data_IF_281730620458
#
_entry.id   IF_281730620458
#
_cell.length_a   1.000
_cell.length_b   1.000
_cell.length_c   1.000
_cell.angle_alpha   90.00
_cell.angle_beta   90.00
_cell.angle_gamma   90.00
#
_symmetry.space_group_name_H-M   'P 1'
#
loop_
_entity.id
_entity.type
_entity.pdbx_description
1 polymer ?
#
# COMPACT_ATOMS: atom_id res chain seq x y z
N UNK A 1 -29.97 -4.82 -38.62
CA UNK A 1 -28.96 -5.87 -39.46
C UNK A 1 -28.82 -6.83 -38.25
N UNK A 2 -29.44 -7.49 -37.91
CA UNK A 2 -29.30 -8.95 -36.65
C UNK A 2 -29.41 -10.01 -37.38
N UNK A 3 -28.40 -10.65 -37.03
CA UNK A 3 -28.35 -12.00 -37.60
C UNK A 3 -28.07 -13.19 -36.29
N UNK A 4 -29.19 -13.76 -36.64
CA UNK A 4 -29.86 -15.38 -35.11
C UNK A 4 -29.01 -16.23 -36.06
N UNK A 5 -28.33 -17.14 -35.44
CA UNK A 5 -28.37 -18.22 -35.62
C UNK A 5 -28.46 -19.30 -34.44
N UNK A 6 -30.02 -20.43 -34.81
CA UNK A 6 -30.58 -20.53 -34.06
C UNK A 6 -29.89 -22.75 -34.59
N UNK A 7 -29.78 -22.98 -34.22
CA UNK A 7 -29.60 -24.91 -34.11
C UNK A 7 -29.80 -25.30 -32.68
N UNK A 8 -31.68 -26.07 -33.23
CA UNK A 8 -32.16 -27.14 -32.73
C UNK A 8 -32.75 -28.35 -33.30
N UNK A 9 -32.27 -29.57 -32.80
CA UNK A 9 -32.80 -30.87 -33.86
C UNK A 9 -32.55 -31.74 -32.43
N UNK A 10 -34.10 -31.71 -31.43
CA UNK A 10 -34.43 -33.26 -31.71
C UNK A 10 -34.02 -34.31 -31.67
N UNK A 11 -34.18 -35.34 -31.34
CA UNK A 11 -35.28 -36.15 -30.31
C UNK A 11 -35.04 -37.13 -29.66
N UNK A 12 -35.52 -37.47 -28.29
CA UNK A 12 -36.51 -38.83 -28.57
C UNK A 12 -35.97 -39.63 -27.06
N UNK A 13 -36.78 -39.92 -26.02
CA UNK A 13 -37.80 -40.43 -26.02
C UNK A 13 -38.47 -41.06 -24.70
N UNK A 14 -39.94 -40.52 -24.53
CA UNK A 14 -40.74 -41.02 -23.51
C UNK A 14 -40.50 -41.52 -21.62
N UNK A 15 -41.64 -41.46 -20.77
CA UNK A 15 -42.68 -41.14 -20.96
C UNK A 15 -43.26 -41.13 -19.70
N UNK A 16 -43.91 -40.53 -18.84
CA UNK A 16 -45.34 -40.74 -18.16
C UNK A 16 -45.40 -41.19 -17.03
N UNK A 17 -45.72 -40.94 -15.95
CA UNK A 17 -46.27 -41.54 -14.15
C UNK A 17 -45.96 -40.60 -13.27
N UNK A 18 -46.90 -39.10 -13.53
CA UNK A 18 -48.15 -38.93 -12.19
C UNK A 18 -48.11 -39.12 -11.06
N UNK A 19 -48.01 -38.48 -10.15
CA UNK A 19 -49.16 -37.97 -9.04
C UNK A 19 -48.23 -38.38 -7.70
N UNK A 20 -48.11 -37.29 -7.03
CA UNK A 20 -47.54 -37.42 -6.20
C UNK A 20 -47.93 -37.78 -4.41
N UNK A 21 -46.87 -37.83 -3.53
CA UNK A 21 -47.87 -38.49 -1.77
C UNK A 21 -46.94 -37.84 -0.73
N UNK A 22 -47.07 -36.78 -0.18
CA UNK A 22 -46.55 -36.76 1.04
C UNK A 22 -46.86 -37.77 1.95
N UNK A 23 -45.48 -37.91 3.11
CA UNK A 23 -45.32 -38.73 4.13
C UNK A 23 -43.96 -39.10 4.12
N UNK A 24 -43.20 -39.60 5.41
CA UNK A 24 -43.45 -39.30 6.82
C UNK A 24 -42.19 -39.15 7.44
N UNK A 25 -41.89 -38.97 8.30
CA UNK A 25 -40.20 -39.18 9.06
C UNK A 25 -39.81 -40.04 9.18
N UNK A 26 -38.65 -40.74 8.86
CA UNK A 26 -37.46 -42.08 9.11
C UNK A 26 -36.33 -41.07 9.45
N UNK A 27 -36.32 -41.16 11.17
CA UNK A 27 -34.87 -40.87 11.64
C UNK A 27 -34.02 -42.12 11.53
N UNK A 28 -32.97 -42.14 10.22
CA UNK A 28 -32.17 -42.76 9.90
C UNK A 28 -31.09 -41.93 11.09
N UNK A 29 -31.08 -42.83 12.47
CA UNK A 29 -29.57 -42.65 12.66
C UNK A 29 -28.43 -43.33 12.44
N UNK A 30 -27.33 -42.40 11.98
CA UNK A 30 -26.23 -43.25 11.70
C UNK A 30 -24.97 -42.71 12.42
N UNK A 31 -24.35 -43.18 13.68
CA UNK A 31 -22.93 -43.00 13.73
C UNK A 31 -21.63 -43.19 12.77
N UNK A 32 -21.92 -41.95 12.05
CA UNK A 32 -21.13 -41.95 10.70
C UNK A 32 -19.43 -40.91 11.78
N UNK A 33 -18.42 -41.26 11.41
CA UNK A 33 -17.19 -40.39 12.01
C UNK A 33 -17.50 -39.58 10.80
N UNK A 34 -16.22 -37.81 10.89
CA UNK A 34 -16.42 -36.91 10.16
C UNK A 34 -15.47 -37.44 8.77
N UNK A 35 -16.38 -36.87 7.72
CA UNK A 35 -15.69 -37.13 6.73
C UNK A 35 -14.59 -36.05 6.45
N UNK A 36 -12.99 -36.48 6.63
CA UNK A 36 -12.31 -35.64 6.64
C UNK A 36 -12.66 -34.35 5.63
N UNK A 37 -12.45 -33.19 6.26
CA UNK A 37 -12.65 -32.10 5.48
C UNK A 37 -11.82 -31.95 4.22
N UNK A 38 -12.01 -32.02 2.93
CA UNK A 38 -11.48 -31.92 1.95
C UNK A 38 -10.61 -30.53 1.98
N UNK A 39 -9.45 -30.60 1.36
CA UNK A 39 -8.28 -30.01 1.19
C UNK A 39 -8.72 -28.31 1.03
N UNK A 40 -8.71 -27.57 1.53
CA UNK A 40 -9.30 -26.27 1.68
C UNK A 40 -8.47 -25.03 0.60
N UNK A 41 -9.38 -25.54 -0.65
CA UNK A 41 -9.01 -24.81 -1.71
C UNK A 41 -8.41 -23.47 -1.29
N UNK A 42 -9.15 -22.61 -0.27
CA UNK A 42 -8.57 -21.09 -0.09
C UNK A 42 -7.32 -21.47 -0.06
N UNK A 43 -6.09 -22.15 0.27
CA UNK A 43 -5.01 -22.37 0.94
C UNK A 43 -4.41 -22.11 -0.21
N UNK A 44 -4.81 -22.34 -1.68
CA UNK A 44 -3.91 -21.98 -2.82
C UNK A 44 -4.76 -20.16 -3.13
N UNK A 45 -5.61 -19.97 -2.74
CA UNK A 45 -5.98 -18.97 -3.35
C UNK A 45 -4.82 -17.86 -2.57
N UNK A 46 -4.51 -16.41 -3.15
CA UNK A 46 -3.80 -15.44 -2.29
C UNK A 46 -4.37 -14.80 -1.23
N UNK A 47 -3.12 -14.28 -0.06
CA UNK A 47 -3.74 -13.58 0.88
C UNK A 47 -5.28 -12.99 1.47
N UNK A 48 -5.00 -12.04 0.63
CA UNK A 48 -6.07 -10.82 0.11
C UNK A 48 -7.22 -11.30 -0.68
N UNK A 49 -7.35 -12.13 -1.68
CA UNK A 49 -8.41 -12.28 -2.33
C UNK A 49 -9.06 -13.57 -1.15
N UNK A 50 -8.36 -14.89 -0.24
CA UNK A 50 -9.28 -15.53 0.57
C UNK A 50 -9.90 -14.63 1.31
N UNK A 51 -9.17 -13.43 2.03
CA UNK A 51 -10.02 -12.70 3.07
C UNK A 51 -10.67 -11.92 2.68
N UNK A 52 -10.78 -11.61 1.55
CA UNK A 52 -12.35 -10.72 0.97
C UNK A 52 -13.07 -11.53 0.48
N UNK A 53 -13.10 -13.05 0.30
CA UNK A 53 -14.03 -14.26 0.25
C UNK A 53 -14.44 -14.66 1.71
N UNK A 54 -13.81 -14.56 2.36
CA UNK A 54 -14.20 -14.80 3.62
C UNK A 54 -14.93 -14.10 4.18
N UNK A 55 -14.60 -12.51 4.01
CA UNK A 55 -15.70 -11.24 4.99
C UNK A 55 -16.52 -11.59 4.12
N UNK A 56 -16.78 -11.53 2.76
CA UNK A 56 -18.04 -12.01 1.93
C UNK A 56 -19.24 -12.94 2.45
N UNK A 57 -18.65 -14.14 2.92
CA UNK A 57 -19.25 -15.19 3.11
C UNK A 57 -20.02 -14.85 4.48
N UNK A 58 -19.30 -14.08 5.52
CA UNK A 58 -19.65 -13.81 6.43
C UNK A 58 -20.93 -12.55 6.58
N UNK A 59 -20.73 -11.50 5.29
CA UNK A 59 -21.44 -10.72 5.17
C UNK A 59 -23.23 -11.42 4.75
N UNK A 60 -22.87 -12.37 3.72
CA UNK A 60 -23.98 -13.43 3.53
C UNK A 60 -24.76 -14.23 4.27
N UNK A 61 -23.74 -14.91 5.00
CA UNK A 61 -24.40 -16.17 6.10
C UNK A 61 -24.64 -15.20 7.45
N UNK A 62 -25.11 -13.97 7.40
CA UNK A 62 -25.12 -12.94 8.52
C UNK A 62 -24.57 -13.15 9.72
N UNK A 63 -24.34 -12.42 10.65
CA UNK A 63 -23.50 -12.46 11.52
C UNK A 63 -24.56 -13.75 12.87
N UNK A 64 -24.73 -15.11 12.50
CA UNK A 64 -24.91 -16.46 12.95
C UNK A 64 -24.09 -15.81 14.62
N UNK A 65 -24.78 -14.96 15.41
CA UNK A 65 -24.38 -14.53 16.91
C UNK A 65 -24.21 -16.24 17.51
N UNK A 66 -22.61 -17.13 17.82
CA UNK A 66 -21.88 -17.74 18.40
C UNK A 66 -22.78 -18.18 19.67
N UNK A 67 -23.75 -18.71 19.89
CA UNK A 67 -23.97 -18.74 21.32
C UNK A 67 -22.93 -18.80 21.98
N UNK A 68 -22.49 -18.14 22.90
CA UNK A 68 -21.82 -18.00 23.70
C UNK A 68 -23.06 -18.41 25.06
N UNK A 69 -22.91 -19.84 25.33
CA UNK A 69 -23.34 -20.30 26.67
C UNK A 69 -23.44 -19.70 27.77
N UNK A 70 -24.66 -19.25 28.29
CA UNK A 70 -24.64 -18.68 29.48
C UNK A 70 -23.98 -19.18 30.73
N UNK A 71 -22.78 -18.91 30.82
CA UNK A 71 -22.48 -19.83 32.21
C UNK A 71 -22.82 -18.50 33.18
N UNK A 72 -23.93 -18.55 33.85
CA UNK A 72 -24.10 -17.98 35.38
C UNK A 72 -24.48 -17.33 35.85
N UNK A 73 -24.74 -16.65 36.61
CA UNK A 73 -25.03 -15.94 37.95
C UNK A 73 -24.18 -14.61 38.23
N UNK A 74 -25.34 -13.47 37.63
CA UNK A 74 -25.10 -11.83 38.15
C UNK A 74 -25.28 -12.01 39.51
N UNK A 75 -24.38 -12.03 40.27
CA UNK A 75 -25.05 -11.43 42.29
C UNK A 75 -26.14 -10.13 41.59
N UNK A 76 -27.78 -10.19 42.03
CA UNK A 76 -27.86 -9.12 42.45
C UNK A 76 -27.77 -8.49 43.65
N UNK A 77 -26.83 -7.96 44.10
CA UNK A 77 -26.94 -6.82 45.22
C UNK A 77 -26.48 -5.67 44.94
N UNK A 78 -27.31 -4.78 45.75
CA UNK A 78 -28.11 -3.54 45.68
C UNK A 78 -27.24 -2.56 44.96
N UNK A 79 -27.18 -1.73 44.01
CA UNK A 79 -26.14 -0.32 44.62
C UNK A 79 -26.47 0.31 45.89
N UNK A 80 -25.39 0.52 46.64
CA UNK A 80 -25.03 1.66 47.36
C UNK A 80 -23.73 2.62 47.36
N UNK A 81 -24.85 4.22 46.59
CA UNK A 81 -23.62 4.97 46.89
C UNK A 81 -21.71 5.01 46.56
N UNK A 82 -21.86 3.94 45.30
CA UNK A 82 -20.41 4.31 44.33
C UNK A 82 -21.30 5.82 43.51
N UNK A 83 -19.95 6.65 43.99
CA UNK A 83 -20.31 8.08 43.32
C UNK A 83 -18.94 7.50 41.76
N UNK A 84 -19.88 8.40 40.77
CA UNK A 84 -19.51 7.62 39.43
C UNK A 84 -17.97 7.42 39.37
N UNK A 85 -17.66 6.74 39.86
CA UNK A 85 -16.20 6.82 38.90
C UNK A 85 -15.21 5.61 39.76
N UNK A 86 -15.36 4.75 41.25
CA UNK A 86 -14.68 4.00 42.24
C UNK A 86 -14.83 2.87 41.97
N UNK A 87 -14.42 1.85 42.08
CA UNK A 87 -13.52 0.62 41.39
C UNK A 87 -13.91 -0.04 43.11
N UNK A 88 -15.58 -0.75 42.53
CA UNK A 88 -16.16 -1.56 43.99
C UNK A 88 -15.35 -2.59 44.26
N UNK A 89 -14.78 -2.35 45.96
CA UNK A 89 -14.49 -3.41 46.49
C UNK A 89 -15.22 -4.44 46.88
N UNK A 90 -14.21 -5.53 46.73
CA UNK A 90 -15.16 -6.89 46.93
C UNK A 90 -14.72 -7.33 48.29
N UNK A 91 -15.90 -7.97 48.65
CA UNK A 91 -15.96 -8.82 50.10
C UNK A 91 -15.87 -10.33 50.00
N UNK A 92 -14.27 -10.57 50.02
CA UNK A 92 -14.26 -12.25 50.37
C UNK A 92 -14.43 -13.03 51.79
N UNK A 93 -15.69 -13.63 51.54
CA UNK A 93 -16.15 -14.41 52.43
C UNK A 93 -16.69 -15.70 52.20
N UNK A 94 -16.25 -16.59 52.29
CA UNK A 94 -16.93 -18.22 51.64
C UNK A 94 -18.07 -18.31 51.69
N UNK A 95 -18.67 -18.85 51.15
CA UNK A 95 -20.32 -18.81 50.62
C UNK A 95 -20.61 -20.35 51.34
N UNK A 96 -21.75 -20.80 52.10
CA UNK A 96 -22.06 -21.78 53.04
C UNK A 96 -22.12 -23.03 52.36
N UNK A 97 -22.17 -23.10 51.03
CA UNK A 97 -21.87 -24.21 50.27
C UNK A 97 -21.22 -24.51 48.93
N UNK A 98 -20.21 -23.59 49.43
CA UNK A 98 -18.98 -23.39 48.44
C UNK A 98 -17.51 -24.39 48.88
N UNK A 99 -17.45 -24.89 47.88
CA UNK A 99 -15.69 -25.50 48.25
C UNK A 99 -14.56 -24.60 48.29
N UNK A 100 -13.11 -25.11 48.79
CA UNK A 100 -12.25 -23.86 49.24
C UNK A 100 -11.97 -23.70 48.05
N UNK A 101 -11.70 -24.85 46.69
CA UNK A 101 -11.22 -24.56 45.61
C UNK A 101 -12.05 -23.01 44.99
N UNK A 102 -13.32 -23.52 45.16
CA UNK A 102 -14.43 -22.50 44.43
C UNK A 102 -13.92 -20.80 45.35
N UNK A 103 -13.97 -20.92 46.54
CA UNK A 103 -13.56 -19.49 47.06
C UNK A 103 -12.60 -19.28 46.19
N UNK A 104 -11.36 -19.36 46.25
CA UNK A 104 -9.81 -19.15 45.86
C UNK A 104 -9.97 -18.95 44.87
N UNK A 105 -10.51 -19.53 43.80
CA UNK A 105 -10.94 -18.78 42.13
C UNK A 105 -11.53 -17.73 42.10
N UNK A 106 -12.88 -18.03 42.99
CA UNK A 106 -13.25 -16.31 42.67
C UNK A 106 -12.24 -15.68 43.54
N UNK A 107 -12.55 -15.42 44.29
CA UNK A 107 -10.90 -14.74 44.65
C UNK A 107 -9.87 -13.60 44.12
N UNK A 108 -9.18 -14.62 43.57
CA UNK A 108 -8.43 -14.71 42.49
C UNK A 108 -8.91 -13.82 41.19
N UNK A 109 -10.24 -14.46 40.67
CA UNK A 109 -10.90 -13.59 39.40
C UNK A 109 -11.15 -12.40 39.94
N UNK A 110 -11.82 -11.77 41.00
CA UNK A 110 -12.39 -10.77 41.15
C UNK A 110 -11.12 -9.53 41.70
N UNK A 111 -9.65 -10.33 41.69
CA UNK A 111 -8.79 -9.12 42.55
C UNK A 111 -8.36 -9.29 41.13
N UNK A 112 -8.23 -9.99 40.42
CA UNK A 112 -7.56 -9.74 38.57
C UNK A 112 -8.55 -8.67 38.13
N UNK A 113 -9.98 -8.36 38.40
CA UNK A 113 -10.48 -7.65 37.76
C UNK A 113 -10.95 -6.27 38.47
N UNK A 114 -10.13 -6.09 39.71
CA UNK A 114 -10.18 -4.87 40.54
C UNK A 114 -8.88 -4.67 39.74
N UNK A 115 -7.84 -5.08 39.66
CA UNK A 115 -6.30 -4.84 39.31
C UNK A 115 -6.43 -4.33 37.33
N UNK A 116 -7.03 -4.93 36.99
CA UNK A 116 -7.34 -4.25 35.60
C UNK A 116 -8.14 -3.11 35.86
N UNK A 117 -8.42 -2.59 36.32
CA UNK A 117 -9.60 -1.63 36.60
C UNK A 117 -8.83 -0.57 37.03
N UNK A 118 -7.79 -0.82 38.21
CA UNK A 118 -7.11 0.16 38.60
C UNK A 118 -6.18 1.22 37.81
N UNK A 119 -5.59 -0.52 37.05
CA UNK A 119 -4.59 -0.04 35.68
C UNK A 119 -5.04 0.58 34.44
N UNK A 120 -6.58 0.67 34.47
CA UNK A 120 -7.11 1.71 33.62
C UNK A 120 -7.98 3.35 34.06
N UNK A 121 -7.88 3.08 35.10
CA UNK A 121 -7.86 4.09 35.74
C UNK A 121 -6.78 5.34 35.69
N UNK A 122 -7.61 6.71 35.28
CA UNK A 122 -6.54 7.93 35.32
C UNK A 122 -5.89 7.75 36.63
N UNK A 123 -4.88 8.34 36.56
CA UNK A 123 -3.87 8.81 37.95
C UNK A 123 -4.71 9.77 38.83
N UNK A 124 -5.44 10.00 39.43
CA UNK A 124 -6.54 11.05 40.45
C UNK A 124 -5.74 11.88 41.28
N UNK A 125 -5.45 13.21 40.68
CA UNK A 125 -4.54 13.54 41.51
C UNK A 125 -5.82 14.87 42.32
N UNK A 126 -6.56 14.23 43.33
CA UNK A 126 -7.09 14.97 44.29
C UNK A 126 -6.63 16.50 44.53
N UNK A 127 -5.39 16.58 44.54
CA UNK A 127 -4.28 17.45 44.93
C UNK A 127 -4.50 19.13 43.90
N UNK A 128 -5.09 18.75 43.10
CA UNK A 128 -4.63 19.57 41.78
C UNK A 128 -6.18 20.49 41.27
N UNK A 129 -6.05 21.38 41.43
CA UNK A 129 -8.16 21.98 40.50
C UNK A 129 -8.23 21.96 38.99
N UNK A 130 -9.74 21.79 39.51
CA UNK A 130 -10.77 21.43 38.06
C UNK A 130 -10.09 21.07 36.78
N UNK A 131 -9.38 22.85 36.55
CA UNK A 131 -9.29 23.23 35.35
C UNK A 131 -8.06 22.50 35.06
N UNK A 132 -7.41 21.78 35.64
CA UNK A 132 -5.96 20.89 35.09
C UNK A 132 -6.62 19.44 34.46
N UNK A 133 -7.40 18.75 35.06
CA UNK A 133 -8.17 17.79 35.05
C UNK A 133 -8.09 17.16 33.95
N UNK A 134 -9.06 17.92 32.85
CA UNK A 134 -9.56 17.63 32.06
C UNK A 134 -8.72 17.62 30.89
N UNK A 135 -7.42 17.40 30.62
CA UNK A 135 -6.41 16.78 29.45
C UNK A 135 -6.63 15.53 29.92
N UNK A 136 -7.20 15.46 28.66
CA UNK A 136 -7.59 13.63 28.83
C UNK A 136 -5.96 12.90 28.32
N UNK A 137 -5.54 12.12 29.70
CA UNK A 137 -4.74 11.50 29.73
C UNK A 137 -4.09 10.62 28.93
N UNK A 138 -3.50 10.76 27.66
CA UNK A 138 -2.68 9.63 26.80
C UNK A 138 -3.93 8.65 25.78
N UNK A 139 -4.13 9.34 24.84
CA UNK A 139 -4.40 8.33 23.64
C UNK A 139 -3.52 8.68 23.00
N UNK A 140 -2.15 8.99 23.73
CA UNK A 140 -1.41 9.71 22.04
C UNK A 140 -0.90 8.28 22.02
N UNK A 141 -0.42 8.62 20.61
CA UNK A 141 0.59 7.86 20.01
C UNK A 141 1.82 7.68 20.92
N UNK A 142 2.62 6.55 20.95
CA UNK A 142 3.47 5.82 21.10
C UNK A 142 4.62 7.54 20.50
N UNK A 143 6.00 7.98 21.28
CA UNK A 143 6.63 8.82 20.80
C UNK A 143 6.87 8.90 19.47
N UNK A 144 7.33 7.16 19.22
CA UNK A 144 8.05 6.58 17.77
C UNK A 144 6.87 6.98 16.31
N UNK A 145 5.62 6.44 17.05
CA UNK A 145 4.47 6.67 16.06
C UNK A 145 4.50 8.28 15.69
N UNK A 146 4.50 8.85 16.15
CA UNK A 146 4.47 10.18 16.33
C UNK A 146 5.55 11.38 15.58
N UNK A 147 6.82 10.34 15.52
CA UNK A 147 7.77 10.66 15.03
C UNK A 147 7.98 9.72 13.09
N UNK A 148 7.24 8.67 13.33
CA UNK A 148 7.17 7.65 12.05
C UNK A 148 6.29 8.97 11.23
N UNK A 149 5.12 9.50 11.66
CA UNK A 149 3.97 10.34 10.90
C UNK A 149 3.97 11.60 10.66
N UNK A 150 5.61 12.43 11.60
CA UNK A 150 5.92 13.84 11.02
C UNK A 150 7.05 13.52 9.91
N UNK A 151 8.08 12.55 10.07
CA UNK A 151 9.04 12.23 8.97
C UNK A 151 8.31 11.93 7.52
N UNK A 152 6.89 10.94 7.96
CA UNK A 152 6.10 10.87 6.70
C UNK A 152 5.47 11.92 5.95
N UNK A 153 5.65 13.12 6.77
CA UNK A 153 4.76 14.02 6.54
C UNK A 153 5.65 14.99 5.48
N UNK A 154 6.73 15.20 5.99
CA UNK A 154 7.81 15.69 5.83
C UNK A 154 8.58 15.05 4.25
N UNK A 155 8.94 13.89 3.83
CA UNK A 155 8.89 13.66 3.13
C UNK A 155 7.77 13.64 1.82
N UNK A 156 6.56 13.99 2.50
CA UNK A 156 5.16 14.41 1.05
C UNK A 156 5.31 15.68 0.59
N UNK A 157 6.12 16.26 1.59
CA UNK A 157 6.27 17.77 1.53
C UNK A 157 7.25 17.75 0.53
N UNK A 158 8.77 17.35 0.78
CA UNK A 158 10.14 17.10 -0.44
C UNK A 158 9.58 16.72 -1.45
N UNK A 159 8.83 15.91 -1.53
CA UNK A 159 8.55 15.18 -2.93
C UNK A 159 7.83 16.22 -3.68
N UNK A 160 7.11 17.18 -2.91
CA UNK A 160 6.36 17.88 -3.86
C UNK A 160 7.11 18.97 -4.28
N UNK A 161 8.10 19.45 -3.50
CA UNK A 161 8.91 20.59 -3.98
C UNK A 161 9.78 20.24 -4.99
N UNK A 162 10.63 18.78 -4.74
CA UNK A 162 11.22 18.37 -5.63
C UNK A 162 10.53 17.96 -7.35
N UNK A 163 9.11 17.42 -7.19
CA UNK A 163 8.17 17.77 -8.65
C UNK A 163 7.59 19.06 -9.02
N UNK A 164 7.81 19.82 -8.20
CA UNK A 164 7.43 21.32 -8.78
C UNK A 164 9.26 22.07 -9.26
N UNK A 165 10.30 21.43 -8.62
CA UNK A 165 11.56 21.94 -9.55
C UNK A 165 11.85 21.36 -10.45
N UNK A 166 11.25 20.16 -10.55
CA UNK A 166 11.62 18.84 -12.05
C UNK A 166 10.63 19.69 -12.77
N UNK A 167 9.20 20.06 -13.01
CA UNK A 167 8.80 20.65 -14.22
C UNK A 167 9.00 21.99 -14.60
N UNK A 168 9.44 22.59 -13.45
CA UNK A 168 10.04 24.23 -13.94
C UNK A 168 11.80 23.74 -14.52
N UNK A 169 12.34 22.70 -14.22
CA UNK A 169 13.35 22.62 -14.78
C UNK A 169 12.70 22.08 -16.33
N UNK A 170 12.14 20.90 -16.39
CA UNK A 170 11.73 20.78 -17.79
C UNK A 170 11.15 21.82 -18.73
N UNK A 171 10.64 22.99 -18.13
CA UNK A 171 10.21 23.94 -18.86
C UNK A 171 11.53 25.02 -19.69
N UNK A 172 12.54 24.85 -18.50
CA UNK A 172 13.79 25.52 -18.97
C UNK A 172 14.31 25.02 -19.53
N UNK A 173 14.48 23.77 -19.53
CA UNK A 173 15.62 23.15 -20.55
C UNK A 173 14.46 22.80 -22.18
N UNK A 174 13.28 23.05 -22.02
CA UNK A 174 12.55 22.89 -23.58
C UNK A 174 13.32 23.96 -24.44
N UNK A 175 13.87 24.22 -25.33
CA UNK A 175 14.67 24.76 -26.35
C UNK A 175 13.24 24.88 -27.42
N UNK A 176 12.26 25.83 -27.60
CA UNK A 176 11.36 25.91 -28.57
C UNK A 176 11.86 26.92 -29.78
N UNK A 177 12.47 25.77 -30.84
CA UNK A 177 13.12 26.02 -32.26
C UNK A 177 11.64 26.13 -32.85
N UNK A 178 11.51 27.15 -33.41
CA UNK A 178 10.70 27.33 -34.75
C UNK A 178 11.00 26.56 -35.62
N UNK A 179 10.53 25.62 -35.75
CA UNK A 179 11.03 24.69 -37.34
C UNK A 179 10.97 25.16 -38.31
N UNK A 180 11.86 25.97 -39.18
CA UNK A 180 11.51 25.97 -40.25
C UNK A 180 11.57 25.10 -41.62
N UNK A 181 11.62 25.08 -42.74
CA UNK A 181 11.54 24.30 -43.53
C UNK A 181 12.59 23.01 -43.60
N UNK A 182 12.38 21.78 -43.18
CA UNK A 182 13.27 21.10 -42.79
C UNK A 182 12.84 20.26 -44.11
N UNK A 183 13.23 19.85 -44.92
CA UNK A 183 13.40 19.00 -45.99
C UNK A 183 13.74 17.51 -45.10
N UNK A 184 12.54 16.91 -44.72
CA UNK A 184 12.87 15.59 -44.08
C UNK A 184 13.16 14.17 -44.29
N UNK A 185 13.96 14.57 -45.08
CA UNK A 185 14.91 13.95 -45.70
C UNK A 185 16.45 14.34 -46.29
N UNK A 186 17.69 14.42 -46.05
CA UNK A 186 18.62 14.95 -46.89
C UNK A 186 18.81 14.18 -48.60
N UNK A 187 18.72 15.23 -49.35
CA UNK A 187 18.84 14.54 -50.73
C UNK A 187 19.63 13.39 -51.35
N UNK A 188 18.75 11.95 -51.42
CA UNK A 188 19.48 10.98 -51.47
C UNK A 188 19.95 10.79 -53.30
N UNK A 189 21.58 11.01 -53.50
CA UNK A 189 21.94 10.60 -54.32
C UNK A 189 22.02 9.20 -54.50
N UNK A 190 21.54 8.46 -54.98
CA UNK A 190 21.21 7.33 -55.64
C UNK A 190 22.10 6.76 -57.39
N UNK A 191 23.10 7.70 -57.38
CA UNK A 191 24.18 7.64 -58.63
C UNK A 191 25.20 7.08 -57.96
N UNK A 192 25.88 5.76 -58.72
CA UNK A 192 26.83 5.14 -58.09
C UNK A 192 27.90 5.13 -59.36
N UNK A 193 28.80 6.28 -58.53
CA UNK A 193 30.22 6.30 -58.93
C UNK A 193 30.93 5.70 -59.75
N UNK A 194 30.98 6.10 -61.25
CA UNK A 194 31.19 4.83 -61.94
C UNK A 194 32.79 4.65 -61.80
N UNK A 195 33.27 4.53 -61.53
CA UNK A 195 34.75 3.84 -60.88
C UNK A 195 34.83 3.33 -59.28
N UNK A 196 34.10 2.79 -58.87
CA UNK A 196 34.19 2.41 -57.58
C UNK A 196 34.23 0.82 -57.68
N UNK A 197 35.31 0.05 -56.97
CA UNK A 197 35.88 -1.19 -56.74
C UNK A 197 34.67 -1.95 -56.40
N UNK A 198 34.05 -3.07 -56.94
CA UNK A 198 32.60 -3.66 -56.36
C UNK A 198 33.61 -4.55 -55.01
N UNK A 199 33.98 -3.90 -53.69
CA UNK A 199 34.53 -4.66 -52.41
C UNK A 199 33.78 -5.94 -52.01
N UNK A 200 34.24 -6.61 -52.29
CA UNK A 200 33.51 -8.13 -51.15
C UNK A 200 33.32 -7.91 -49.98
N UNK A 201 32.69 -8.01 -49.06
CA UNK A 201 32.28 -7.85 -47.61
C UNK A 201 32.51 -8.86 -46.90
N UNK A 202 33.65 -8.50 -46.75
CA UNK A 202 34.65 -9.75 -46.02
C UNK A 202 35.92 -9.46 -45.02
N UNK A 203 35.93 -8.04 -44.62
CA UNK A 203 36.79 -6.90 -43.48
C UNK A 203 35.23 -6.58 -42.48
N UNK A 204 36.03 -6.91 -41.06
CA UNK A 204 35.09 -6.21 -39.94
C UNK A 204 35.57 -4.66 -39.94
N UNK A 205 33.94 -3.60 -40.15
CA UNK A 205 34.08 -2.66 -40.93
C UNK A 205 34.24 -1.95 -39.23
N UNK A 206 35.82 -2.27 -38.84
CA UNK A 206 35.57 -1.39 -37.37
C UNK A 206 36.52 0.15 -37.83
N UNK A 207 35.74 1.20 -37.53
CA UNK A 207 35.97 2.39 -37.76
C UNK A 207 37.23 3.12 -37.72
N UNK A 208 38.04 3.73 -38.50
CA UNK A 208 39.20 4.07 -38.85
C UNK A 208 39.60 5.22 -37.00
N UNK A 209 38.98 5.43 -36.59
CA UNK A 209 39.05 6.82 -35.38
C UNK A 209 39.33 5.86 -34.52
N UNK A 210 38.14 3.77 -34.27
CA UNK A 210 39.05 3.33 -33.22
C UNK A 210 40.44 3.28 -32.71
N UNK A 211 41.17 2.42 -34.76
CA UNK A 211 42.23 2.41 -34.69
C UNK A 211 43.41 3.47 -33.57
N UNK A 212 43.10 4.92 -34.27
CA UNK A 212 43.73 5.87 -34.26
C UNK A 212 43.48 6.51 -32.93
N UNK A 213 42.63 6.31 -32.19
CA UNK A 213 42.19 6.34 -30.70
C UNK A 213 42.60 5.64 -29.58
N UNK A 214 43.12 4.58 -29.98
CA UNK A 214 43.44 3.08 -29.69
C UNK A 214 42.30 2.85 -28.65
N UNK A 215 41.27 2.77 -29.26
CA UNK A 215 39.56 2.24 -28.54
C UNK A 215 39.62 1.21 -29.46
N UNK A 216 39.50 0.14 -28.65
CA UNK A 216 39.61 -1.58 -29.12
C UNK A 216 37.31 -1.90 -29.19
N UNK A 217 36.90 -1.80 -29.74
CA UNK A 217 35.42 -1.36 -30.06
C UNK A 217 34.29 -1.74 -28.54
N UNK A 218 33.92 -1.18 -28.20
CA UNK A 218 33.65 -1.04 -26.97
C UNK A 218 32.78 -2.19 -26.56
N UNK A 219 33.37 -3.15 -25.76
CA UNK A 219 32.44 -4.83 -25.32
C UNK A 219 30.97 -4.33 -24.72
N UNK A 220 30.23 -5.14 -25.73
CA UNK A 220 28.49 -5.02 -25.20
C UNK A 220 28.13 -5.36 -23.93
N UNK A 221 29.22 -5.91 -23.59
CA UNK A 221 28.99 -6.56 -22.28
C UNK A 221 28.85 -5.45 -21.15
N UNK A 222 27.74 -6.06 -20.37
CA UNK A 222 27.09 -5.11 -19.54
C UNK A 222 28.17 -4.97 -18.38
N UNK A 223 28.55 -3.43 -17.74
CA UNK A 223 29.94 -3.49 -16.87
C UNK A 223 29.53 -3.73 -15.57
N UNK A 224 30.23 -4.01 -14.78
CA UNK A 224 30.18 -4.72 -13.46
C UNK A 224 29.33 -3.72 -12.39
N UNK A 225 28.51 -4.30 -11.35
CA UNK A 225 27.58 -3.05 -10.71
C UNK A 225 28.62 -2.10 -9.99
N UNK A 226 29.59 -2.29 -9.80
CA UNK A 226 30.77 -1.55 -9.28
C UNK A 226 30.90 -0.28 -9.94
N UNK A 227 31.55 -0.84 -11.43
CA UNK A 227 31.52 0.56 -12.34
C UNK A 227 30.47 1.09 -12.82
N UNK A 228 29.44 0.38 -12.79
CA UNK A 228 27.77 1.55 -12.81
C UNK A 228 27.90 2.51 -11.95
N UNK A 229 27.84 1.74 -10.52
CA UNK A 229 27.84 3.35 -9.90
C UNK A 229 28.91 4.53 -10.32
N UNK A 230 29.95 4.37 -10.35
CA UNK A 230 31.16 5.03 -10.63
C UNK A 230 30.65 5.93 -11.43
N UNK A 231 30.25 5.36 -12.93
CA UNK A 231 29.46 6.18 -14.02
C UNK A 231 28.17 6.65 -13.99
N UNK A 232 27.75 6.00 -12.79
CA UNK A 232 26.26 7.07 -12.79
C UNK A 232 26.92 8.32 -11.53
N UNK A 233 27.51 8.16 -11.06
CA UNK A 233 28.01 9.38 -9.82
C UNK A 233 28.52 10.24 -11.05
N UNK A 234 29.48 9.72 -11.76
CA UNK A 234 30.00 11.07 -12.80
C UNK A 234 29.11 11.39 -13.00
N UNK A 235 28.30 10.64 -14.05
CA UNK A 235 26.78 11.30 -14.60
C UNK A 235 25.95 12.47 -13.81
N UNK A 236 25.28 12.07 -12.81
CA UNK A 236 24.78 12.57 -11.60
C UNK A 236 25.96 14.34 -11.57
N UNK A 237 27.37 14.11 -11.28
CA UNK A 237 28.02 15.48 -10.99
C UNK A 237 27.96 16.26 -12.53
N UNK A 238 28.11 15.50 -13.07
CA UNK A 238 27.96 16.22 -14.59
C UNK A 238 26.75 17.07 -15.10
N UNK A 239 25.30 16.40 -14.27
CA UNK A 239 24.27 17.16 -14.35
C UNK A 239 23.97 18.29 -14.01
N UNK A 240 23.96 18.13 -12.33
CA UNK A 240 24.70 18.57 -11.07
C UNK A 240 25.11 19.87 -11.60
N UNK A 241 26.60 20.06 -12.56
CA UNK A 241 27.34 21.11 -12.61
C UNK A 241 26.51 22.01 -13.90
N UNK A 242 26.37 20.89 -15.10
CA UNK A 242 25.30 21.39 -15.79
C UNK A 242 24.08 22.18 -15.54
N UNK A 243 23.13 21.89 -14.10
CA UNK A 243 22.07 22.69 -13.79
C UNK A 243 22.71 23.48 -13.27
N UNK A 244 23.68 24.25 -12.53
CA UNK A 244 24.28 25.18 -11.88
C UNK A 244 24.85 26.18 -13.29
N UNK A 245 25.37 25.68 -13.77
CA UNK A 245 26.01 26.80 -15.19
C UNK A 245 24.16 27.24 -15.84
N UNK A 246 23.29 26.55 -16.29
CA UNK A 246 22.32 26.72 -17.18
C UNK A 246 21.47 27.84 -16.04
N UNK A 247 21.36 27.59 -14.44
CA UNK A 247 20.78 28.92 -13.76
C UNK A 247 21.52 29.80 -13.49
N UNK A 248 22.80 29.75 -13.64
CA UNK A 248 23.54 31.10 -13.44
C UNK A 248 23.38 31.99 -15.33
N UNK A 249 23.67 30.92 -16.38
CA UNK A 249 23.08 31.76 -17.55
C UNK A 249 21.56 32.66 -17.56
N UNK A 250 20.61 31.78 -16.97
CA UNK A 250 19.28 32.34 -17.02
C UNK A 250 19.55 33.56 -15.98
N UNK A 251 19.97 34.02 -14.56
CA UNK A 251 19.79 34.73 -14.39
C UNK A 251 20.53 36.03 -14.84
N UNK A 252 21.63 35.88 -15.24
CA UNK A 252 22.58 36.60 -15.95
C UNK A 252 21.53 37.72 -17.66
N UNK A 253 20.87 36.31 -17.78
CA UNK A 253 19.90 36.98 -18.96
C UNK A 253 18.60 38.14 -18.47
N UNK A 254 18.25 37.44 -17.20
CA UNK A 254 17.21 38.35 -16.62
C UNK A 254 17.29 39.42 -15.96
N UNK A 255 18.69 39.66 -15.59
CA UNK A 255 19.22 40.41 -14.98
C UNK A 255 19.79 41.94 -16.24
N UNK A 256 19.85 41.19 -17.30
CA UNK A 256 20.27 41.89 -18.53
C UNK A 256 18.78 42.32 -18.89
N UNK A 257 17.84 41.65 -19.47
CA UNK A 257 16.43 42.32 -19.76
C UNK A 257 15.93 43.38 -19.01
N UNK A 258 16.42 43.57 -17.52
CA UNK A 258 15.64 43.74 -16.51
C UNK A 258 16.54 45.80 -16.70
N UNK A 259 18.05 45.89 -17.07
CA UNK A 259 18.91 46.39 -17.10
C UNK A 259 18.41 47.27 -18.33
N UNK A 260 18.01 46.57 -19.39
CA UNK A 260 17.45 46.97 -20.81
C UNK A 260 15.91 47.70 -20.70
N UNK A 261 15.25 47.03 -19.62
CA UNK A 261 14.11 47.60 -19.41
C UNK A 261 14.22 49.33 -18.23
N UNK A 262 14.95 49.60 -17.72
CA UNK A 262 15.06 50.08 -17.24
C UNK A 262 15.96 51.36 -17.96
N UNK A 263 16.60 51.08 -18.56
CA UNK A 263 16.84 51.53 -20.07
C UNK A 263 16.08 52.46 -20.54
N UNK A 264 15.49 51.82 -20.94
CA UNK A 264 13.87 52.38 -21.90
C UNK A 264 12.69 52.94 -21.24
N UNK A 265 12.92 53.15 -19.75
CA UNK A 265 11.84 53.79 -19.25
C UNK A 265 12.78 54.04 -17.91
N UNK A 266 13.62 55.17 -18.30
CA UNK A 266 14.09 56.38 -17.79
C UNK A 266 13.61 57.12 -16.97
N UNK A 267 12.95 57.04 -15.31
CA UNK A 267 12.29 57.58 -14.62
C UNK A 267 12.69 58.99 -14.60
#
# INVERSE_FOLDING_TARGET
MGKNKKNKTEESGKQVGKAGQHLSDKKHQRDGKPKRAKPDHLEHIPFRLREIMKNKQRMKTGNLKVKKLKDSVSPKDKPEDSQSGDIPVPHFKRGKTESEKAYVRRMENETKHVLFLTKNQVDRKPELDADQQEKPADTGKSEKKKQHDTNRLQRLQQRKLDKQVDKLEKEIFIDHVPFGEVSMAPPSFSAKPKKAPIRSQKAPKQLLLNSLLGHTAVSTSKPSMARQRIMEEERERAVQAYRLLKKQRMQEFKDRTANLEKLKNPQ
#
